data_IF_945684007806
#
_entry.id   IF_945684007806
#
_cell.length_a   1.000
_cell.length_b   1.000
_cell.length_c   1.000
_cell.angle_alpha   90.00
_cell.angle_beta   90.00
_cell.angle_gamma   90.00
#
_symmetry.space_group_name_H-M   'P 1'
#
loop_
_entity.id
_entity.type
_entity.pdbx_description
1 polymer ?
#
# COMPACT_ATOMS: atom_id res chain seq x y z
N UNK A 1 13.05 5.39 7.38
CA UNK A 1 13.63 5.07 6.49
C UNK A 1 12.76 3.57 5.84
N UNK A 2 12.69 3.17 4.57
CA UNK A 2 12.01 2.49 3.64
C UNK A 2 11.78 1.05 4.38
N UNK A 3 12.81 0.66 5.47
CA UNK A 3 12.30 -0.38 5.73
C UNK A 3 11.39 -0.93 6.87
N UNK A 4 11.26 0.36 7.73
CA UNK A 4 10.16 0.53 8.61
C UNK A 4 8.74 0.94 7.43
N UNK A 5 8.75 1.73 6.94
CA UNK A 5 7.76 1.97 6.15
C UNK A 5 6.91 0.34 5.47
N UNK A 6 7.39 -0.15 5.34
CA UNK A 6 7.21 -1.74 4.63
C UNK A 6 6.68 -2.30 5.73
N UNK A 7 7.39 -2.28 7.59
CA UNK A 7 7.05 -3.08 8.41
C UNK A 7 5.83 -2.72 8.94
N UNK A 8 5.20 -1.71 8.52
CA UNK A 8 4.44 -0.71 9.20
C UNK A 8 3.06 -1.04 8.07
N UNK A 9 3.09 -1.00 7.05
CA UNK A 9 2.15 -1.51 5.50
C UNK A 9 1.70 -2.83 5.93
N UNK A 10 2.77 -3.86 6.24
CA UNK A 10 2.55 -5.34 6.25
C UNK A 10 1.54 -5.44 7.20
N UNK A 11 2.29 -4.80 8.93
CA UNK A 11 0.53 -4.98 10.07
C UNK A 11 -0.16 -4.06 9.41
N UNK A 12 -0.45 -2.58 9.04
CA UNK A 12 -1.62 -2.45 8.70
C UNK A 12 -2.33 -3.30 7.79
N UNK A 13 -2.02 -3.72 6.41
CA UNK A 13 -2.88 -4.70 6.11
C UNK A 13 -3.22 -6.00 6.87
N UNK A 14 -2.63 -6.44 7.39
CA UNK A 14 -3.04 -7.63 8.03
C UNK A 14 -4.33 -7.23 9.32
N UNK A 15 -3.92 -6.08 9.78
CA UNK A 15 -4.83 -6.03 10.80
C UNK A 15 -6.21 -5.40 10.06
N UNK A 16 -6.39 -4.71 8.78
CA UNK A 16 -7.55 -4.25 7.89
C UNK A 16 -7.96 -5.44 7.42
N UNK A 17 -7.60 -6.60 7.00
CA UNK A 17 -8.03 -7.84 6.93
C UNK A 17 -8.41 -9.29 7.81
N UNK A 18 -8.13 -8.41 9.35
CA UNK A 18 -8.86 -9.15 10.52
C UNK A 18 -7.79 -10.50 10.66
N UNK A 19 -6.40 -10.77 9.73
CA UNK A 19 -5.31 -11.66 9.82
C UNK A 19 -4.92 -11.71 11.34
N UNK A 20 -4.70 -12.76 11.95
CA UNK A 20 -3.41 -13.09 12.93
C UNK A 20 -2.18 -13.09 12.41
N UNK A 21 -1.45 -13.28 13.35
CA UNK A 21 -0.03 -13.45 12.37
C UNK A 21 -0.19 -14.71 12.34
N UNK A 22 -0.36 -15.57 12.87
CA UNK A 22 -0.64 -16.95 12.78
C UNK A 22 -1.32 -17.64 11.43
N UNK A 23 -2.14 -16.32 10.97
CA UNK A 23 -3.35 -16.60 9.50
C UNK A 23 -2.20 -16.07 8.48
N UNK A 24 -1.43 -14.69 8.55
CA UNK A 24 -0.60 -14.26 7.87
C UNK A 24 0.66 -15.87 7.65
N UNK A 25 1.25 -16.00 8.32
CA UNK A 25 2.15 -17.73 8.71
C UNK A 25 1.52 -18.48 7.42
N UNK A 26 0.19 -19.15 8.15
CA UNK A 26 0.22 -19.79 6.77
C UNK A 26 -0.24 -19.60 5.52
N UNK A 27 -0.64 -18.06 5.17
CA UNK A 27 -0.95 -17.90 3.62
C UNK A 27 0.08 -17.47 3.22
N UNK A 28 1.21 -16.91 3.66
CA UNK A 28 2.54 -16.90 3.35
C UNK A 28 3.42 -17.56 3.49
N UNK A 29 3.29 -18.73 4.52
CA UNK A 29 4.22 -20.03 4.62
C UNK A 29 5.75 -19.32 5.02
N UNK A 30 5.30 -18.47 5.91
CA UNK A 30 6.88 -17.95 7.10
C UNK A 30 6.04 -18.03 7.61
N UNK A 31 6.85 -18.19 9.05
CA UNK A 31 7.17 -18.39 10.79
C UNK A 31 6.77 -16.94 10.96
N UNK A 32 5.32 -17.35 12.11
CA UNK A 32 5.07 -16.02 12.81
C UNK A 32 5.52 -15.46 13.82
N UNK A 33 6.29 -16.14 14.18
CA UNK A 33 7.71 -15.28 15.15
C UNK A 33 8.21 -14.40 13.80
N UNK A 34 8.46 -15.26 13.16
CA UNK A 34 9.72 -14.58 11.96
C UNK A 34 8.41 -13.11 11.78
N UNK A 35 7.43 -13.85 11.51
CA UNK A 35 6.57 -12.16 10.50
C UNK A 35 6.43 -11.30 11.91
N UNK A 36 5.96 -11.64 12.91
CA UNK A 36 6.12 -10.58 14.62
C UNK A 36 7.35 -9.97 14.17
N UNK A 37 8.60 -10.47 14.09
CA UNK A 37 9.88 -9.46 13.81
C UNK A 37 10.13 -8.59 12.57
N UNK A 38 9.22 -8.48 11.63
CA UNK A 38 9.17 -8.24 10.33
C UNK A 38 8.51 -6.98 10.70
N UNK A 39 6.97 -7.29 11.45
CA UNK A 39 6.59 -6.28 11.62
C UNK A 39 7.29 -5.04 12.64
N UNK A 40 7.59 -5.40 13.61
CA UNK A 40 8.38 -4.54 14.90
C UNK A 40 9.22 -3.86 13.96
N UNK A 41 9.97 -4.45 12.43
CA UNK A 41 11.32 -3.80 11.80
C UNK A 41 12.40 -3.95 12.57
N UNK A 42 12.38 -5.61 13.47
CA UNK A 42 13.78 -5.78 13.76
C UNK A 42 14.56 -6.76 13.15
N UNK A 43 14.24 -7.06 11.93
CA UNK A 43 14.89 -7.62 10.83
C UNK A 43 14.81 -7.12 9.44
N UNK A 44 15.40 -7.35 8.71
CA UNK A 44 15.75 -6.94 7.14
C UNK A 44 14.96 -8.50 6.60
N UNK A 45 14.34 -8.15 5.84
CA UNK A 45 13.76 -8.92 4.93
C UNK A 45 14.23 -9.00 3.20
N UNK A 46 14.16 -9.90 2.61
CA UNK A 46 15.00 -10.00 1.59
C UNK A 46 13.54 -9.70 0.34
N UNK A 47 13.81 -9.41 -0.85
CA UNK A 47 12.28 -8.86 -1.72
C UNK A 47 11.30 -10.20 -1.68
N UNK A 48 12.42 -11.53 -2.21
CA UNK A 48 11.39 -12.81 -2.32
C UNK A 48 10.29 -12.82 -1.08
N UNK A 49 11.06 -12.97 0.13
CA UNK A 49 10.05 -12.65 1.58
C UNK A 49 8.97 -11.86 1.29
N UNK A 50 9.58 -10.54 0.82
CA UNK A 50 8.27 -9.63 0.80
C UNK A 50 7.22 -9.97 0.01
N UNK A 51 7.59 -10.46 -1.68
CA UNK A 51 6.51 -10.81 -2.29
C UNK A 51 5.51 -12.43 -1.93
N UNK A 52 6.55 -13.30 -1.17
CA UNK A 52 5.48 -14.23 0.06
C UNK A 52 4.88 -13.54 0.98
N UNK A 53 4.99 -12.72 1.80
CA UNK A 53 4.14 -11.46 2.35
C UNK A 53 2.55 -10.49 1.68
N UNK A 54 3.38 -10.06 0.87
CA UNK A 54 2.55 -9.72 -0.03
C UNK A 54 1.02 -10.59 -0.64
N UNK A 55 1.72 -11.72 -0.78
CA UNK A 55 0.90 -13.14 -1.58
C UNK A 55 0.11 -13.30 -0.53
N UNK A 56 0.41 -13.64 0.74
CA UNK A 56 -0.10 -13.63 1.93
C UNK A 56 -1.17 -13.26 2.30
N UNK A 57 -0.97 -11.90 2.15
CA UNK A 57 -2.52 -10.48 2.25
C UNK A 57 -3.12 -10.53 1.27
N UNK A 58 -2.93 -11.34 0.31
CA UNK A 58 -3.94 -11.25 -0.80
C UNK A 58 -3.96 -10.11 -1.65
N UNK A 59 -2.91 -9.59 -1.45
CA UNK A 59 -2.79 -8.51 -2.56
C UNK A 59 -1.35 -8.58 -3.56
N UNK A 60 -1.60 -7.91 -4.51
CA UNK A 60 -0.61 -7.53 -5.72
C UNK A 60 0.82 -6.71 -5.09
N UNK A 61 1.53 -6.28 -5.21
CA UNK A 61 2.73 -5.34 -5.28
C UNK A 61 2.18 -4.15 -5.57
N UNK A 62 1.22 -3.74 -6.96
CA UNK A 62 0.59 -2.37 -7.12
C UNK A 62 -0.50 -1.87 -5.97
N UNK A 63 -0.84 -3.05 -5.38
CA UNK A 63 -2.05 -2.52 -4.06
C UNK A 63 -1.08 -2.35 -3.19
N UNK A 64 -0.05 -3.33 -2.82
CA UNK A 64 0.74 -3.05 -1.09
C UNK A 64 1.51 -1.99 -1.33
N UNK A 65 1.86 -1.57 -3.01
CA UNK A 65 2.94 -0.23 -2.51
C UNK A 65 2.00 0.89 -2.98
N UNK A 66 1.08 0.80 -3.29
CA UNK A 66 -0.43 1.90 -3.22
C UNK A 66 -0.06 3.15 -1.89
N UNK A 67 0.66 2.71 -0.96
CA UNK A 67 1.04 4.14 0.10
C UNK A 67 2.63 5.00 -0.38
N UNK A 68 2.82 4.66 -1.69
CA UNK A 68 3.96 5.09 -2.14
C UNK A 68 3.25 6.07 -3.27
N UNK A 69 2.07 6.54 -3.59
CA UNK A 69 1.24 7.12 -4.41
C UNK A 69 1.35 8.93 -3.37
N UNK A 70 2.07 9.71 -4.32
CA UNK A 70 2.04 11.14 -3.95
C UNK A 70 3.39 11.53 -2.70
N UNK A 71 4.34 11.50 -3.56
CA UNK A 71 5.11 12.88 -3.38
C UNK A 71 4.51 13.72 -4.61
N UNK A 72 4.03 14.37 -4.23
CA UNK A 72 3.74 15.94 -5.11
C UNK A 72 4.51 16.97 -4.06
N UNK A 73 5.51 17.71 -4.63
CA UNK A 73 5.47 18.88 -3.84
C UNK A 73 4.46 20.10 -3.55
N UNK A 74 3.24 20.17 -4.43
CA UNK A 74 2.18 20.78 -3.67
C UNK A 74 1.05 19.81 -3.20
N UNK A 75 0.91 19.74 -1.55
CA UNK A 75 -0.03 18.95 -0.87
C UNK A 75 -0.93 19.51 -0.81
N UNK A 76 -1.59 20.28 -1.93
CA UNK A 76 -3.12 20.63 -2.01
C UNK A 76 -3.46 19.43 -3.27
N UNK A 77 -2.78 19.39 -3.97
CA UNK A 77 -2.53 18.33 -5.52
C UNK A 77 -3.11 17.10 -4.25
N UNK A 78 -2.18 16.59 -3.41
CA UNK A 78 -2.39 15.53 -2.96
C UNK A 78 -3.65 15.16 -2.53
N UNK A 79 -4.12 16.23 -1.47
CA UNK A 79 -5.09 16.03 -0.95
C UNK A 79 -6.74 16.16 -2.10
N UNK A 80 -6.60 17.00 -2.63
CA UNK A 80 -7.32 16.38 -4.27
C UNK A 80 -7.38 15.34 -4.84
N UNK A 81 -6.18 14.47 -5.16
CA UNK A 81 -6.04 13.30 -5.93
C UNK A 81 -6.70 12.67 -4.56
N UNK A 82 -7.05 12.41 -3.40
CA UNK A 82 -6.87 11.55 -2.21
C UNK A 82 -8.15 11.86 -2.17
N UNK A 83 -9.14 12.77 -2.20
CA UNK A 83 -10.66 13.25 -2.31
C UNK A 83 -11.07 12.36 -3.81
N UNK A 84 -10.68 12.67 -4.41
CA UNK A 84 -11.03 11.77 -5.97
C UNK A 84 -11.03 10.82 -5.77
N UNK A 85 -10.26 9.80 -5.45
CA UNK A 85 -9.99 8.41 -4.99
C UNK A 85 -10.88 7.83 -4.05
N UNK A 86 -11.38 8.39 -3.21
CA UNK A 86 -12.34 8.14 -1.55
C UNK A 86 -14.18 8.54 -2.21
N UNK A 87 -14.11 9.48 -3.54
CA UNK A 87 -15.82 9.83 -4.01
C UNK A 87 -16.04 8.60 -4.38
N UNK A 88 -17.34 8.50 -4.55
CA UNK A 88 -18.17 7.54 -5.04
C UNK A 88 -18.54 7.79 -6.55
N UNK A 89 -18.12 8.92 -7.27
CA UNK A 89 -17.90 9.65 -8.67
C UNK A 89 -16.80 9.62 -9.15
N UNK A 90 -15.80 8.74 -8.56
CA UNK A 90 -14.22 9.12 -8.80
C UNK A 90 -14.17 8.98 -9.96
N UNK A 91 -14.83 8.00 -11.12
CA UNK A 91 -14.52 7.89 -12.56
C UNK A 91 -14.98 9.02 -13.33
N UNK A 92 -16.14 10.05 -12.63
CA UNK A 92 -16.27 10.81 -13.40
C UNK A 92 -15.43 12.44 -13.11
N UNK A 93 -14.85 12.04 -12.13
CA UNK A 93 -13.83 12.97 -11.06
C UNK A 93 -12.74 12.79 -12.35
N UNK A 94 -11.93 11.83 -12.49
CA UNK A 94 -10.84 11.86 -13.14
C UNK A 94 -11.55 12.03 -14.11
N UNK A 95 -12.56 11.93 -15.33
CA UNK A 95 -12.44 12.35 -16.56
C UNK A 95 -12.84 13.49 -17.11
N UNK A 96 -13.19 14.36 -15.88
CA UNK A 96 -13.22 15.84 -15.89
C UNK A 96 -11.33 16.60 -15.75
N UNK A 97 -10.72 16.17 -14.30
CA UNK A 97 -9.32 16.20 -14.69
C UNK A 97 -8.81 15.89 -15.78
N UNK A 98 -8.59 14.85 -16.39
CA UNK A 98 -8.48 15.03 -17.45
C UNK A 98 -8.21 15.52 -18.72
N UNK A 99 -9.77 16.23 -18.83
CA UNK A 99 -10.45 17.35 -19.90
C UNK A 99 -9.74 18.63 -19.72
N UNK A 100 -9.49 18.90 -18.66
CA UNK A 100 -8.74 20.07 -17.81
C UNK A 100 -7.06 19.79 -18.16
N UNK A 101 -6.53 18.84 -18.26
CA UNK A 101 -4.95 18.50 -18.54
C UNK A 101 -4.80 18.41 -20.16
N UNK A 102 -5.78 18.40 -20.79
CA UNK A 102 -6.17 18.47 -22.08
C UNK A 102 -6.47 19.70 -22.72
N UNK A 103 -6.41 20.34 -22.02
CA UNK A 103 -6.99 21.85 -22.12
C UNK A 103 -5.79 22.52 -21.91
N UNK A 104 -5.00 22.43 -21.44
CA UNK A 104 -3.77 23.30 -20.77
C UNK A 104 -2.23 22.57 -21.64
N UNK A 105 -2.50 21.67 -22.93
CA UNK A 105 -1.12 21.58 -23.72
C UNK A 105 -1.24 22.40 -24.64
N UNK A 106 -0.20 22.92 -25.31
CA UNK A 106 -0.22 23.63 -26.53
C UNK A 106 -1.23 23.55 -27.96
#
# INVERSE_FOLDING_TARGET
>A
MLNKMVADQIRHYRINKKMTLADLSRTSEIDDTYLGRVERNEINITLNTLEKIIKGLHMTPAQFFGFLEFESDNPELVKVIDQIQKSPKQKQLTSIAREIVNLSEP
#
